data_IF_006497467857
#
_entry.id   IF_006497467857
#
_cell.length_a   1.000
_cell.length_b   1.000
_cell.length_c   1.000
_cell.angle_alpha   90.00
_cell.angle_beta   90.00
_cell.angle_gamma   90.00
#
_symmetry.space_group_name_H-M   'P 1'
#
loop_
_entity.id
_entity.type
_entity.pdbx_description
1 polymer ?
#
# COMPACT_ATOMS: atom_id res chain seq x y z
N UNK A 1 -20.59 -24.77 10.69
CA UNK A 1 -21.67 -23.47 10.57
C UNK A 1 -20.51 -22.30 9.91
N UNK A 2 -21.33 -21.30 9.02
CA UNK A 2 -20.64 -20.72 8.48
C UNK A 2 -19.55 -19.47 9.44
N UNK A 3 -18.82 -18.81 9.14
CA UNK A 3 -17.66 -18.01 9.61
C UNK A 3 -18.31 -16.91 9.60
N UNK A 4 -19.43 -16.52 8.78
CA UNK A 4 -20.01 -15.05 9.43
C UNK A 4 -19.80 -14.42 7.80
N UNK A 5 -19.17 -15.13 6.95
CA UNK A 5 -18.27 -14.47 5.74
C UNK A 5 -17.48 -14.12 5.65
N UNK A 6 -16.32 -14.53 6.70
CA UNK A 6 -15.10 -13.53 7.21
C UNK A 6 -14.31 -15.05 6.06
N UNK A 7 -13.73 -14.42 5.26
CA UNK A 7 -12.43 -15.10 4.49
C UNK A 7 -11.37 -15.32 5.20
N UNK A 8 -10.42 -16.50 5.53
CA UNK A 8 -8.92 -16.31 5.67
C UNK A 8 -8.56 -15.85 5.52
N UNK A 9 -7.42 -14.91 6.02
CA UNK A 9 -6.53 -14.19 5.98
C UNK A 9 -5.30 -14.90 5.05
N UNK A 10 -4.68 -14.58 3.83
CA UNK A 10 -3.75 -15.51 2.59
C UNK A 10 -2.45 -15.77 3.58
N UNK A 11 -2.10 -16.86 3.85
CA UNK A 11 -0.47 -17.45 4.08
C UNK A 11 0.01 -16.31 4.47
N UNK A 12 0.53 -15.39 2.94
CA UNK A 12 1.66 -14.41 2.40
C UNK A 12 1.21 -13.37 4.20
N UNK A 13 -0.15 -13.17 3.84
CA UNK A 13 -0.25 -11.70 4.81
C UNK A 13 0.10 -12.33 6.39
N UNK A 14 -0.89 -13.26 6.81
CA UNK A 14 -0.34 -14.16 8.33
C UNK A 14 1.18 -13.76 8.51
N UNK A 15 1.94 -14.36 7.26
CA UNK A 15 3.52 -14.55 7.89
C UNK A 15 4.28 -13.51 8.11
N UNK A 16 3.38 -12.39 7.44
CA UNK A 16 4.19 -10.46 7.12
C UNK A 16 3.67 -10.53 8.94
N UNK A 17 2.67 -10.41 9.35
CA UNK A 17 1.89 -9.87 10.31
C UNK A 17 2.67 -10.57 11.60
N UNK A 18 2.68 -12.06 11.43
CA UNK A 18 3.74 -12.33 12.72
C UNK A 18 5.21 -11.69 12.51
N UNK A 19 6.07 -11.46 11.50
CA UNK A 19 7.04 -10.75 11.45
C UNK A 19 7.30 -9.41 12.59
N UNK A 20 5.85 -9.05 11.96
CA UNK A 20 5.11 -7.00 12.14
C UNK A 20 5.31 -7.50 13.93
N UNK A 21 4.71 -8.02 14.08
CA UNK A 21 4.21 -8.27 15.38
C UNK A 21 5.29 -8.46 16.03
N UNK A 22 6.50 -9.64 16.03
CA UNK A 22 7.58 -9.68 16.79
C UNK A 22 8.06 -8.25 16.55
N UNK A 23 8.55 -7.66 15.60
CA UNK A 23 9.58 -6.59 15.39
C UNK A 23 8.64 -5.09 16.37
N UNK A 24 7.48 -5.65 16.77
CA UNK A 24 6.57 -3.98 17.46
C UNK A 24 6.27 -3.22 16.43
N UNK A 25 5.84 -3.67 15.40
CA UNK A 25 5.40 -2.70 14.74
C UNK A 25 3.73 -2.34 15.09
N UNK A 26 3.65 -1.22 14.62
CA UNK A 26 2.08 -0.50 14.50
C UNK A 26 1.29 -0.66 13.67
N UNK A 27 1.75 -1.38 12.62
CA UNK A 27 0.76 -2.08 11.59
C UNK A 27 0.95 -3.33 10.74
N UNK A 28 -0.04 -4.28 10.30
CA UNK A 28 -0.29 -5.45 10.15
C UNK A 28 1.12 -5.90 9.46
N UNK A 29 1.45 -5.26 8.75
CA UNK A 29 3.34 -5.73 8.00
C UNK A 29 3.32 -5.19 6.78
N UNK A 30 4.94 -5.69 6.54
CA UNK A 30 5.15 -5.51 5.07
C UNK A 30 5.36 -6.40 3.88
N UNK A 31 4.85 -6.14 2.64
CA UNK A 31 5.19 -7.10 1.85
C UNK A 31 5.94 -6.54 0.54
N UNK A 32 6.63 -7.18 -0.09
CA UNK A 32 6.92 -6.84 -1.75
C UNK A 32 6.17 -7.04 -2.89
N UNK A 33 6.19 -5.78 -3.63
CA UNK A 33 6.12 -5.51 -4.78
C UNK A 33 5.54 -6.85 -5.75
N UNK A 34 5.96 -7.84 -5.85
CA UNK A 34 5.86 -9.12 -6.24
C UNK A 34 4.12 -9.70 -5.58
N UNK A 35 4.48 -9.90 -4.44
CA UNK A 35 3.54 -10.27 -3.54
C UNK A 35 2.33 -9.87 -3.61
N UNK A 36 2.74 -8.46 -3.64
CA UNK A 36 1.22 -7.37 -3.56
C UNK A 36 0.74 -7.55 -4.26
N UNK A 37 1.43 -7.65 -5.47
CA UNK A 37 0.48 -7.82 -7.28
C UNK A 37 -0.20 -8.82 -7.13
N UNK A 38 0.37 -10.39 -6.75
CA UNK A 38 -0.67 -11.42 -6.92
C UNK A 38 -1.82 -11.44 -5.95
N UNK A 39 -1.63 -10.49 -4.35
CA UNK A 39 -2.49 -10.77 -3.30
C UNK A 39 -3.69 -10.09 -3.99
N UNK A 40 -3.70 -8.69 -4.76
CA UNK A 40 -4.33 -8.04 -5.41
C UNK A 40 -5.07 -8.45 -6.82
N UNK A 41 -4.24 -9.53 -7.39
CA UNK A 41 -4.38 -9.71 -8.80
C UNK A 41 -5.90 -10.87 -8.22
N UNK A 42 -5.27 -11.56 -7.12
CA UNK A 42 -6.27 -12.79 -7.04
C UNK A 42 -7.44 -12.45 -5.99
N UNK A 43 -7.49 -11.48 -5.81
CA UNK A 43 -8.61 -10.32 -5.02
C UNK A 43 -8.65 -10.82 -3.26
N UNK A 44 -7.32 -11.37 -2.97
CA UNK A 44 -7.05 -11.40 -1.46
C UNK A 44 -7.05 -10.44 -0.49
N UNK A 45 -6.35 -9.00 -1.19
CA UNK A 45 -6.17 -7.95 -1.01
C UNK A 45 -6.42 -6.85 -1.64
N UNK A 46 -6.63 -5.79 -1.71
CA UNK A 46 -6.88 -4.52 -2.40
C UNK A 46 -5.51 -3.28 -2.12
N UNK A 47 -4.83 -3.02 -3.04
CA UNK A 47 -3.61 -2.15 -3.47
C UNK A 47 -4.43 -0.50 -3.37
N UNK A 48 -3.90 0.54 -1.92
CA UNK A 48 -4.87 1.62 -2.17
C UNK A 48 -3.15 2.54 -2.31
N UNK A 49 -3.44 3.45 -3.34
CA UNK A 49 -2.05 4.44 -3.66
C UNK A 49 -2.24 5.73 -2.90
N UNK A 50 -1.38 5.85 -2.17
CA UNK A 50 -1.58 7.08 -1.56
C UNK A 50 -0.34 7.76 -1.33
N UNK A 51 -0.58 8.11 -2.63
CA UNK A 51 0.64 9.28 -3.26
C UNK A 51 -0.72 10.18 -4.12
N UNK A 52 0.47 11.26 -4.67
CA UNK A 52 -0.80 12.66 -5.06
C UNK A 52 -1.30 12.26 -6.10
N UNK A 53 -2.38 12.62 -7.01
CA UNK A 53 -3.05 12.61 -8.08
C UNK A 53 -1.62 12.89 -9.49
N UNK A 54 -1.25 13.96 -8.94
CA UNK A 54 0.16 14.45 -10.01
C UNK A 54 1.40 13.29 -10.12
N UNK A 55 1.57 12.34 -9.23
CA UNK A 55 2.43 11.59 -9.39
C UNK A 55 1.85 10.43 -10.34
N UNK A 56 0.43 10.26 -9.53
CA UNK A 56 -0.51 8.67 -10.89
C UNK A 56 -0.50 9.20 -11.97
N UNK A 57 -0.35 10.58 -12.49
CA UNK A 57 -0.67 11.32 -13.65
C UNK A 57 0.57 11.36 -14.50
N UNK A 58 1.29 11.93 -13.76
CA UNK A 58 2.82 11.63 -14.72
C UNK A 58 3.77 10.88 -14.50
N UNK A 59 3.54 9.92 -13.66
CA UNK A 59 4.70 9.01 -13.21
C UNK A 59 4.05 7.61 -13.44
N UNK A 60 2.91 7.44 -13.26
CA UNK A 60 2.04 5.98 -13.45
C UNK A 60 1.34 6.06 -12.55
N UNK A 61 0.42 4.40 -12.68
CA UNK A 61 -0.33 3.73 -11.39
C UNK A 61 -0.63 2.42 -11.93
N UNK A 62 -1.25 1.85 -10.52
CA UNK A 62 -0.92 0.69 -10.98
C UNK A 62 -2.28 0.38 -11.02
N UNK A 63 -2.64 -1.18 -12.08
CA UNK A 63 -3.95 -1.06 -12.57
C UNK A 63 -4.87 -1.45 -11.37
N UNK A 64 -6.09 -0.92 -11.25
CA UNK A 64 -6.81 -1.26 -10.88
C UNK A 64 -6.47 -0.53 -8.91
N UNK A 65 -5.59 0.08 -8.72
CA UNK A 65 -5.32 0.51 -7.50
C UNK A 65 -6.39 1.75 -6.96
N UNK A 66 -6.53 1.50 -5.94
CA UNK A 66 -7.74 2.43 -5.30
C UNK A 66 -6.89 3.84 -5.13
N UNK A 67 -7.62 4.96 -5.42
CA UNK A 67 -6.20 6.62 -4.45
C UNK A 67 -7.12 7.03 -3.54
N UNK A 68 -6.44 7.23 -2.32
CA UNK A 68 -6.52 7.63 -1.15
C UNK A 68 -5.52 8.25 -0.55
N UNK A 69 -5.36 9.83 -1.08
CA UNK A 69 -4.27 10.22 -0.72
C UNK A 69 -3.90 10.50 0.46
N UNK A 70 -2.62 10.34 1.05
CA UNK A 70 -1.86 10.64 2.19
C UNK A 70 -1.44 12.23 2.29
N UNK A 71 -0.81 12.61 1.16
CA UNK A 71 -0.77 14.53 0.75
C UNK A 71 -1.16 14.80 -0.74
N UNK A 72 -1.63 15.98 -0.35
CA UNK A 72 -1.61 16.66 -2.16
C UNK A 72 -0.86 17.45 -2.31
N UNK A 73 -1.36 18.03 -4.02
CA UNK A 73 -0.57 18.43 -4.53
C UNK A 73 1.01 18.58 -4.69
N UNK A 74 2.00 19.44 -5.43
CA UNK A 74 3.10 18.93 -5.80
C UNK A 74 4.02 19.58 -4.52
N UNK A 75 3.46 19.89 -3.63
CA UNK A 75 4.03 20.06 -2.09
C UNK A 75 3.84 19.06 -1.37
N UNK A 76 2.62 18.45 -1.57
CA UNK A 76 2.63 16.93 -0.61
C UNK A 76 2.08 17.77 0.86
N UNK A 77 1.06 18.71 0.48
CA UNK A 77 0.23 18.86 2.07
C UNK A 77 -0.47 17.56 2.45
N UNK A 78 -0.43 17.54 3.60
CA UNK A 78 -0.53 16.34 4.21
C UNK A 78 -2.57 16.64 3.90
N UNK A 79 -3.50 15.41 3.91
CA UNK A 79 -4.72 15.28 3.70
C UNK A 79 -5.40 15.15 5.09
N UNK A 80 -5.36 16.21 5.29
CA UNK A 80 -6.24 15.48 6.46
C UNK A 80 -7.61 14.82 7.01
N UNK A 81 -8.17 14.59 6.02
CA UNK A 81 -9.53 13.70 6.12
C UNK A 81 -8.87 12.23 5.24
N UNK A 82 -7.98 11.97 5.26
CA UNK A 82 -7.24 10.62 4.99
C UNK A 82 -8.12 9.52 5.13
N UNK A 83 -8.34 9.20 6.59
CA UNK A 83 -9.07 8.39 7.28
C UNK A 83 -10.78 8.14 6.77
N UNK A 84 -11.20 9.35 6.82
CA UNK A 84 -12.21 9.38 6.46
C UNK A 84 -12.48 9.08 5.25
N UNK A 85 -11.87 9.74 4.32
CA UNK A 85 -11.32 9.13 2.61
C UNK A 85 -11.29 7.70 2.33
N UNK A 86 -10.47 7.14 3.71
CA UNK A 86 -10.04 5.82 3.29
C UNK A 86 -11.48 5.11 3.39
N UNK A 87 -12.39 5.24 4.93
CA UNK A 87 -13.68 4.25 5.43
C UNK A 87 -14.60 4.78 4.41
N UNK A 88 -14.05 5.59 3.43
CA UNK A 88 -15.38 5.74 2.33
C UNK A 88 -15.41 4.89 1.30
N UNK A 89 -13.72 4.27 1.20
CA UNK A 89 -13.45 3.83 0.09
C UNK A 89 -13.36 2.16 0.09
N UNK A 90 -13.01 1.72 1.67
CA UNK A 90 -12.82 0.07 1.57
C UNK A 90 -13.08 -0.22 3.47
N UNK A 91 -13.86 -1.16 3.34
CA UNK A 91 -14.30 -1.76 4.72
C UNK A 91 -13.14 -2.02 5.40
N UNK A 92 -13.32 -1.74 7.13
CA UNK A 92 -12.29 -2.36 7.73
C UNK A 92 -11.77 -3.57 7.98
N UNK A 93 -12.94 -4.43 7.34
CA UNK A 93 -11.83 -6.14 7.07
C UNK A 93 -11.34 -6.81 6.17
N UNK A 94 -11.26 -5.93 5.23
CA UNK A 94 -10.33 -5.89 3.95
C UNK A 94 -9.04 -5.92 4.19
N UNK A 95 -8.02 -6.77 3.61
CA UNK A 95 -6.75 -6.42 3.63
C UNK A 95 -6.71 -5.17 2.58
N UNK A 96 -5.48 -4.45 3.08
CA UNK A 96 -5.47 -3.50 2.29
C UNK A 96 -3.73 -3.14 2.29
N UNK A 97 -3.27 -2.94 1.51
CA UNK A 97 -1.88 -2.97 0.51
C UNK A 97 -1.24 -1.17 -0.09
N UNK A 98 -1.16 -0.85 1.21
CA UNK A 98 -0.73 0.73 0.78
C UNK A 98 0.87 1.15 0.01
N UNK A 99 0.72 1.66 -0.87
CA UNK A 99 1.74 2.42 -2.08
C UNK A 99 1.60 3.95 -2.04
N UNK A 100 3.06 3.90 -1.60
CA UNK A 100 3.51 4.94 -1.78
C UNK A 100 4.74 5.00 -3.45
N UNK A 101 5.61 6.09 -3.25
CA UNK A 101 6.92 6.19 -3.97
C UNK A 101 7.71 5.30 -3.65
N UNK A 102 8.24 5.57 -2.17
CA UNK A 102 9.42 4.43 -2.11
C UNK A 102 9.27 3.62 -0.60
N UNK A 103 8.05 3.75 -0.13
CA UNK A 103 7.51 2.76 1.12
C UNK A 103 7.23 3.29 2.53
N UNK A 104 7.68 4.87 2.30
CA UNK A 104 7.77 5.89 3.64
C UNK A 104 6.48 6.03 3.67
N UNK A 105 5.57 6.70 2.96
CA UNK A 105 4.14 7.45 2.95
C UNK A 105 3.45 6.05 3.70
N UNK A 106 3.13 5.28 3.14
CA UNK A 106 2.36 4.15 2.75
C UNK A 106 2.96 3.40 4.38
N UNK A 107 4.03 3.64 5.15
CA UNK A 107 3.77 2.93 6.31
C UNK A 107 3.36 3.74 7.60
N UNK A 108 3.21 5.20 7.11
CA UNK A 108 2.34 6.10 8.04
C UNK A 108 0.70 5.93 7.53
N UNK A 109 0.38 5.73 6.95
CA UNK A 109 -0.96 5.36 6.19
C UNK A 109 -1.48 4.04 6.82
N UNK A 110 -0.38 3.28 6.82
CA UNK A 110 -0.79 1.60 7.72
C UNK A 110 -0.78 1.84 9.14
N UNK A 111 -0.26 3.12 9.48
CA UNK A 111 -0.07 2.98 10.83
C UNK A 111 -1.45 4.01 11.23
N UNK A 112 -2.07 4.81 10.60
CA UNK A 112 -3.36 5.96 10.54
C UNK A 112 -4.38 4.62 10.57
N UNK A 113 -4.28 3.75 9.44
CA UNK A 113 -5.49 2.88 9.59
C UNK A 113 -5.36 1.98 9.94
N UNK A 114 -4.60 1.28 10.54
CA UNK A 114 -4.66 0.55 12.04
C UNK A 114 -5.11 1.30 12.88
N UNK A 115 -4.66 2.55 13.94
CA UNK A 115 -5.27 3.06 14.48
C UNK A 115 -7.08 3.78 14.35
N UNK A 116 -7.15 3.48 12.86
CA UNK A 116 -8.23 3.86 12.92
C UNK A 116 -9.67 2.22 12.87
N UNK A 117 -9.09 1.17 13.46
CA UNK A 117 -9.64 0.19 13.09
C UNK A 117 -9.77 -0.85 12.14
N UNK A 118 -8.20 -0.59 11.20
CA UNK A 118 -8.04 -1.53 10.17
C UNK A 118 -7.62 -2.46 10.33
N UNK A 119 -8.03 -3.94 9.99
CA UNK A 119 -7.37 -5.04 11.11
C UNK A 119 -6.35 -5.30 9.90
N UNK A 120 -6.18 -5.55 8.89
CA UNK A 120 -5.48 -5.66 7.93
C UNK A 120 -4.84 -4.81 6.81
N UNK A 121 -4.11 -3.72 7.43
CA UNK A 121 -3.34 -2.70 6.94
C UNK A 121 -2.10 -3.13 6.76
N UNK A 122 -1.57 -3.06 5.16
CA UNK A 122 0.24 -3.61 5.10
C UNK A 122 0.75 -2.34 4.03
N UNK A 123 2.35 -2.28 4.05
CA UNK A 123 3.01 -1.73 3.62
C UNK A 123 3.67 -2.46 2.26
N UNK A 124 3.60 -1.94 1.39
CA UNK A 124 4.44 -2.40 0.42
C UNK A 124 5.59 -1.81 0.16
N UNK A 125 6.25 -2.43 0.75
CA UNK A 125 7.86 -1.79 0.61
C UNK A 125 8.22 -1.48 -0.80
N UNK A 126 9.55 -0.39 -0.83
CA UNK A 126 10.32 -0.27 -2.13
C UNK A 126 9.21 0.64 -2.48
N UNK A 127 7.78 1.10 -2.71
CA UNK A 127 6.94 1.23 -3.33
C UNK A 127 6.81 1.59 -5.06
N UNK A 128 6.38 2.77 -5.52
CA UNK A 128 6.01 2.82 -7.08
C UNK A 128 7.27 2.84 -8.09
N UNK A 129 8.23 3.64 -7.57
CA UNK A 129 8.88 4.08 -7.86
C UNK A 129 10.84 3.87 -7.06
N UNK A 130 11.03 3.39 -5.96
CA UNK A 130 11.67 3.01 -5.66
C UNK A 130 12.71 3.45 -4.85
N UNK A 131 13.74 3.29 -3.90
CA UNK A 131 14.51 3.97 -3.54
C UNK A 131 15.43 5.11 -4.38
N UNK A 132 16.58 5.82 -3.75
CA UNK A 132 16.98 6.11 -4.59
C UNK A 132 18.66 5.69 -4.90
N UNK A 133 18.94 5.36 -5.84
CA UNK A 133 20.27 4.98 -5.83
C UNK A 133 21.45 5.76 -5.24
N UNK A 134 22.85 5.29 -5.53
CA UNK A 134 23.75 6.53 -5.58
C UNK A 134 24.32 7.98 -6.20
N UNK A 135 23.68 7.48 -6.92
CA UNK A 135 23.01 8.88 -8.42
C UNK A 135 22.55 9.46 -8.08
N UNK A 136 21.56 9.02 -7.16
CA UNK A 136 20.14 10.36 -6.65
C UNK A 136 18.77 10.16 -7.41
N UNK A 137 19.04 8.68 -8.22
CA UNK A 137 18.24 8.36 -8.94
C UNK A 137 17.32 6.88 -8.88
N UNK A 138 15.80 6.84 -8.86
CA UNK A 138 14.88 6.23 -8.72
C UNK A 138 14.81 4.89 -9.77
N UNK A 139 13.95 4.43 -9.52
CA UNK A 139 13.98 3.03 -10.48
C UNK A 139 14.97 2.23 -11.45
N UNK A 140 16.13 2.70 -10.11
CA UNK A 140 17.13 1.83 -10.88
C UNK A 140 17.71 0.52 -9.77
N UNK A 141 17.22 0.00 -8.60
CA UNK A 141 17.58 -0.61 -7.59
C UNK A 141 16.33 -1.52 -7.25
N UNK A 142 15.07 -0.69 -6.95
CA UNK A 142 14.20 -1.11 -6.82
C UNK A 142 12.98 -0.34 -6.76
N UNK A 143 11.78 -1.37 -6.93
CA UNK A 143 10.24 -0.54 -6.75
C UNK A 143 9.43 -1.68 -7.62
N UNK A 144 7.97 -0.89 -8.11
CA UNK A 144 6.86 -1.55 -8.59
C UNK A 144 7.68 -1.74 -10.21
N UNK A 145 8.12 -0.81 -10.45
CA UNK A 145 8.34 -0.40 -12.06
C UNK A 145 9.88 -1.86 -11.93
N UNK A 146 10.34 -1.00 -11.57
CA UNK A 146 11.68 -2.07 -11.73
C UNK A 146 11.45 -3.37 -11.62
N UNK A 147 10.61 -3.85 -10.87
CA UNK A 147 9.97 -5.31 -10.61
C UNK A 147 9.72 -6.08 -12.02
N UNK A 148 9.07 -4.89 -13.20
CA UNK A 148 8.55 -5.17 -13.93
C UNK A 148 7.22 -5.80 -14.13
N UNK A 149 6.23 -5.00 -12.92
CA UNK A 149 5.18 -5.34 -12.39
C UNK A 149 4.07 -4.09 -13.64
N UNK A 150 2.98 -4.94 -13.64
CA UNK A 150 1.73 -4.16 -14.54
C UNK A 150 1.98 -2.32 -13.88
N UNK A 151 1.86 -2.00 -14.82
CA UNK A 151 1.41 -0.61 -14.52
C UNK A 151 1.36 0.44 -15.90
N UNK A 152 0.62 1.73 -15.75
CA UNK A 152 0.07 1.88 -16.85
C UNK A 152 0.29 3.75 -16.41
N UNK A 153 0.65 4.81 -17.67
CA UNK A 153 0.43 6.45 -17.95
C UNK A 153 -1.24 6.40 -18.38
N UNK A 154 -1.68 7.87 -18.05
CA UNK A 154 -2.70 8.40 -19.14
C UNK A 154 -1.98 9.18 -20.01
#
# INVERSE_FOLDING_TARGET
>A
MRDNGTTPLDPRLEAAHRIATEEGREYAGDVDPRTAWSLAETGAAVIVDVRSAEERKFVGRVPQSLHVPWATGLDLVRNPRFVEDLEAAVPKDVPILFLCRSGRRSISTAVAATRAGYRHAYNIVEGFEGDLDGQGRRGRSNGWRFRGLPWGQD
#
